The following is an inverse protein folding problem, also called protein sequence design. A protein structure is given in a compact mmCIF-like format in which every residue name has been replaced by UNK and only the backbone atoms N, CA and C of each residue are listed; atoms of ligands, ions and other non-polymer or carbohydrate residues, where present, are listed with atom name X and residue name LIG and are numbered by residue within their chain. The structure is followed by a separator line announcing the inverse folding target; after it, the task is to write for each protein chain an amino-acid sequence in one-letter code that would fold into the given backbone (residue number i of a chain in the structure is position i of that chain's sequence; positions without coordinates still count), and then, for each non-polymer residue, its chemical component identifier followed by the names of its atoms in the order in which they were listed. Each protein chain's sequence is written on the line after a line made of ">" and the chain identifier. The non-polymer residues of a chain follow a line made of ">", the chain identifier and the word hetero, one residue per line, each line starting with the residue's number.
data_IF_544088447799
#
_entry.id   IF_544088447799
#
_cell.length_a   1.000
_cell.length_b   1.000
_cell.length_c   1.000
_cell.angle_alpha   90.00
_cell.angle_beta   90.00
_cell.angle_gamma   90.00
#
_symmetry.space_group_name_H-M   'P 1'
#
loop_
_entity.id
_entity.type
_entity.pdbx_description
1 polymer ?
#
# COMPACT_ATOMS: atom_id res chain seq x y z
N UNK A 1 -9.82 -31.96 -9.36
CA UNK A 1 -11.24 -31.43 -8.42
C UNK A 1 -10.35 -31.09 -7.12
N UNK A 2 -11.13 -29.73 -6.17
CA UNK A 2 -10.62 -29.55 -4.87
C UNK A 2 -11.78 -30.41 -4.42
N UNK A 3 -10.71 -31.31 -3.69
CA UNK A 3 -11.87 -32.28 -2.48
C UNK A 3 -12.76 -32.08 -1.07
N UNK A 4 -11.83 -31.14 -0.94
CA UNK A 4 -12.63 -30.33 0.37
C UNK A 4 -13.25 -29.12 0.22
N UNK A 5 -13.57 -28.51 1.75
CA UNK A 5 -14.45 -27.33 1.63
C UNK A 5 -14.53 -26.22 0.60
N UNK A 6 -15.28 -25.20 0.12
CA UNK A 6 -14.70 -24.09 -0.42
C UNK A 6 -15.96 -23.45 -0.06
N UNK A 7 -15.71 -21.74 0.99
CA UNK A 7 -16.29 -20.94 0.87
C UNK A 7 -17.21 -20.05 -0.35
N UNK A 8 -18.29 -21.12 -0.79
CA UNK A 8 -19.20 -20.34 -2.10
C UNK A 8 -20.08 -19.08 -1.85
N UNK A 9 -20.14 -18.34 -0.11
CA UNK A 9 -20.91 -17.49 0.17
C UNK A 9 -19.91 -16.34 -0.34
N UNK A 10 -20.89 -15.29 -1.51
CA UNK A 10 -20.23 -13.84 -1.63
C UNK A 10 -20.41 -13.05 -0.66
N UNK A 11 -19.51 -11.95 -0.95
CA UNK A 11 -19.45 -10.84 -0.01
C UNK A 11 -20.61 -9.69 -0.27
N UNK A 12 -21.18 -8.97 1.44
CA UNK A 12 -21.81 -8.08 0.41
C UNK A 12 -21.28 -7.34 0.19
N UNK A 13 -21.37 -6.67 -0.57
CA UNK A 13 -20.87 -5.27 -1.37
C UNK A 13 -21.27 -3.72 -0.73
N UNK A 14 -22.39 -4.09 0.15
CA UNK A 14 -22.56 -2.83 0.69
C UNK A 14 -21.85 -2.19 2.02
N UNK A 15 -21.21 -3.28 2.31
CA UNK A 15 -20.09 -3.14 3.20
C UNK A 15 -18.78 -3.04 2.06
N UNK A 16 -17.44 -2.73 3.31
CA UNK A 16 -15.71 -2.67 2.68
C UNK A 16 -15.32 -4.08 3.15
N UNK A 17 -14.67 -4.82 2.18
CA UNK A 17 -14.01 -5.89 1.96
C UNK A 17 -12.56 -4.94 2.60
N UNK A 18 -12.19 -6.15 4.43
CA UNK A 18 -10.79 -5.22 4.48
C UNK A 18 -9.69 -6.48 4.67
N UNK A 19 -8.47 -6.19 3.72
CA UNK A 19 -7.77 -6.94 3.49
C UNK A 19 -6.64 -5.99 3.95
N UNK A 20 -5.84 -7.44 4.69
CA UNK A 20 -4.94 -6.67 5.81
C UNK A 20 -3.52 -7.41 5.54
N UNK A 21 -2.47 -6.82 5.04
CA UNK A 21 -1.61 -7.58 4.73
C UNK A 21 -0.11 -6.81 5.86
N UNK A 22 0.33 -8.38 6.88
CA UNK A 22 1.25 -7.75 8.35
C UNK A 22 2.56 -8.66 7.80
N UNK A 23 3.37 -7.37 7.82
CA UNK A 23 5.00 -7.82 8.06
C UNK A 23 5.69 -8.23 9.50
N UNK A 24 6.65 -8.20 10.01
CA UNK A 24 7.28 -8.52 11.02
C UNK A 24 8.79 -8.01 11.22
N UNK A 25 9.12 -6.86 11.52
CA UNK A 25 10.04 -6.55 11.49
C UNK A 25 10.39 -5.85 13.15
N UNK A 26 11.63 -6.19 13.33
CA UNK A 26 12.02 -6.17 14.82
C UNK A 26 13.02 -4.29 14.50
N UNK A 27 12.57 -3.65 15.27
CA UNK A 27 13.07 -2.24 14.84
C UNK A 27 13.94 -2.18 16.45
N UNK A 28 15.45 -1.96 16.60
CA UNK A 28 16.11 -1.61 17.59
C UNK A 28 16.26 -0.13 17.23
N UNK A 29 16.06 1.18 18.36
CA UNK A 29 16.39 2.07 18.14
C UNK A 29 17.39 3.06 18.70
N UNK A 30 18.40 3.28 18.32
CA UNK A 30 19.28 3.93 19.18
C UNK A 30 19.34 5.14 19.91
N UNK A 31 20.18 5.92 20.73
CA UNK A 31 19.68 6.95 21.37
C UNK A 31 19.72 8.36 20.09
N UNK A 32 20.90 8.22 19.35
CA UNK A 32 21.22 8.86 18.20
C UNK A 32 20.15 8.85 16.61
N UNK A 33 18.91 7.82 16.98
CA UNK A 33 17.71 7.13 16.28
C UNK A 33 18.03 6.76 14.99
N UNK A 34 19.45 6.59 15.14
CA UNK A 34 19.39 4.74 14.11
C UNK A 34 19.19 4.06 14.27
N UNK A 35 18.90 2.94 13.64
CA UNK A 35 17.83 2.25 13.57
C UNK A 35 18.07 0.41 12.90
N UNK A 36 18.36 -0.36 13.90
CA UNK A 36 18.38 -1.45 13.28
C UNK A 36 17.29 -2.34 13.00
N UNK A 37 17.30 -2.98 11.63
CA UNK A 37 15.93 -3.52 11.63
C UNK A 37 15.98 -5.03 11.00
N UNK A 38 15.40 -5.85 11.61
CA UNK A 38 15.65 -7.62 11.40
C UNK A 38 14.11 -7.75 11.03
N UNK A 39 14.54 -8.18 10.01
CA UNK A 39 13.49 -8.80 9.00
C UNK A 39 12.62 -10.75 9.89
N UNK A 40 12.07 -11.00 10.97
CA UNK A 40 12.08 -12.55 10.79
C UNK A 40 11.19 -12.92 10.27
N UNK A 41 10.78 -12.45 9.39
CA UNK A 41 9.47 -13.15 8.28
C UNK A 41 9.50 -12.26 7.54
N UNK A 42 9.89 -12.64 5.90
CA UNK A 42 10.11 -12.19 4.78
C UNK A 42 9.06 -11.92 3.88
N UNK A 43 7.76 -12.56 4.04
CA UNK A 43 6.30 -12.44 3.30
C UNK A 43 5.45 -12.04 4.65
N UNK A 44 3.89 -11.33 4.15
CA UNK A 44 3.19 -10.74 4.73
C UNK A 44 2.33 -12.22 5.70
N UNK A 45 1.65 -12.07 6.59
CA UNK A 45 0.38 -12.52 6.82
C UNK A 45 -0.57 -11.92 5.88
N UNK A 46 -2.03 -12.77 5.70
CA UNK A 46 -3.24 -12.24 5.07
C UNK A 46 -3.82 -12.24 5.70
N UNK A 47 -5.01 -11.40 5.94
CA UNK A 47 -6.27 -11.39 6.73
C UNK A 47 -7.09 -10.81 5.54
N UNK A 48 -8.61 -11.38 5.40
CA UNK A 48 -9.85 -10.83 5.03
C UNK A 48 -10.47 -11.09 5.57
N UNK A 49 -11.62 -9.82 5.63
CA UNK A 49 -12.36 -9.62 6.35
C UNK A 49 -13.59 -9.39 5.28
N UNK A 50 -14.40 -10.59 5.65
CA UNK A 50 -16.11 -10.38 4.24
C UNK A 50 -17.39 -10.57 5.36
N UNK A 51 -18.15 -9.61 4.58
CA UNK A 51 -19.29 -9.22 5.71
C UNK A 51 -20.82 -10.35 4.54
N UNK A 52 -20.87 -11.22 5.15
CA UNK A 52 -22.18 -12.11 4.36
C UNK A 52 -23.65 -11.79 4.52
N UNK A 53 -24.26 -11.92 4.08
CA UNK A 53 -25.81 -11.59 4.14
C UNK A 53 -26.72 -12.45 3.49
N UNK A 54 -26.90 -13.12 3.91
CA UNK A 54 -28.06 -14.32 3.67
C UNK A 54 -29.19 -13.59 3.34
N UNK A 55 -30.01 -14.31 2.23
CA UNK A 55 -31.45 -13.63 1.70
C UNK A 55 -32.65 -14.30 1.68
N UNK A 56 -32.12 -15.59 1.94
CA UNK A 56 -33.02 -16.29 2.25
C UNK A 56 -32.97 -17.36 3.31
N UNK A 57 -34.48 -18.00 3.93
CA UNK A 57 -33.88 -18.77 5.55
C UNK A 57 -32.92 -20.18 4.74
N UNK A 58 -33.45 -20.27 3.41
CA UNK A 58 -32.52 -21.60 3.15
C UNK A 58 -30.63 -21.51 2.68
N UNK A 59 -30.44 -20.38 2.44
CA UNK A 59 -29.18 -19.80 2.53
C UNK A 59 -28.47 -19.70 3.54
N UNK A 60 -29.03 -18.95 4.89
CA UNK A 60 -28.96 -18.88 6.19
C UNK A 60 -28.83 -20.20 6.53
N UNK A 61 -29.40 -21.03 6.93
CA UNK A 61 -29.56 -22.73 6.93
C UNK A 61 -28.00 -23.03 6.28
N UNK A 62 -27.63 -22.99 4.88
CA UNK A 62 -26.97 -23.73 4.65
C UNK A 62 -25.35 -22.88 4.81
N UNK A 63 -25.46 -21.53 5.16
CA UNK A 63 -24.05 -21.11 5.87
C UNK A 63 -24.07 -21.24 7.20
N UNK A 64 -25.38 -21.41 8.17
CA UNK A 64 -25.08 -22.07 9.29
C UNK A 64 -24.16 -23.41 9.58
N UNK A 65 -24.63 -23.95 8.86
CA UNK A 65 -24.20 -25.70 8.70
C UNK A 65 -23.11 -25.82 8.19
N UNK A 66 -22.55 -25.00 7.21
CA UNK A 66 -21.07 -24.60 6.70
C UNK A 66 -19.96 -24.29 7.45
N UNK A 67 -20.40 -23.09 8.49
CA UNK A 67 -19.83 -23.02 10.00
C UNK A 67 -19.32 -24.30 10.76
N UNK A 68 -20.88 -24.43 10.93
CA UNK A 68 -20.60 -25.50 11.60
C UNK A 68 -19.61 -26.88 11.49
N UNK A 69 -19.62 -27.38 10.32
CA UNK A 69 -19.12 -28.37 9.69
C UNK A 69 -17.19 -27.98 9.47
N UNK A 70 -17.07 -26.51 9.32
CA UNK A 70 -15.54 -26.61 8.49
C UNK A 70 -15.06 -25.34 9.28
N UNK A 71 -15.42 -24.73 9.87
CA UNK A 71 -14.80 -23.75 10.89
C UNK A 71 -13.47 -24.04 11.69
N UNK A 72 -13.15 -25.42 12.35
CA UNK A 72 -12.01 -25.70 12.41
C UNK A 72 -10.97 -25.89 11.58
N UNK A 73 -11.45 -25.89 10.45
CA UNK A 73 -10.46 -27.03 9.28
C UNK A 73 -10.00 -26.04 7.84
N UNK A 74 -9.50 -26.12 7.48
CA UNK A 74 -8.47 -25.41 5.91
C UNK A 74 -9.65 -25.12 4.89
N UNK A 75 -10.50 -24.06 4.07
CA UNK A 75 -11.22 -24.39 2.92
C UNK A 75 -10.62 -23.50 2.03
N UNK A 76 -11.01 -23.83 0.68
CA UNK A 76 -10.76 -22.96 -0.37
C UNK A 76 -11.97 -21.98 0.16
N UNK A 77 -10.83 -20.45 0.04
CA UNK A 77 -11.33 -18.86 0.07
C UNK A 77 -11.60 -18.59 -1.17
N UNK A 78 -12.93 -18.07 -1.96
CA UNK A 78 -12.26 -17.13 -3.15
C UNK A 78 -11.90 -15.71 -2.43
N UNK A 79 -11.43 -15.07 -3.33
CA UNK A 79 -11.01 -13.60 -3.61
C UNK A 79 -11.58 -12.90 -3.94
N UNK A 80 -12.70 -12.67 -3.30
CA UNK A 80 -13.76 -11.72 -3.98
C UNK A 80 -13.52 -10.21 -4.65
N UNK A 81 -12.53 -9.92 -3.45
CA UNK A 81 -11.82 -8.67 -4.21
C UNK A 81 -11.13 -8.92 -5.52
N UNK A 82 -11.19 -9.72 -6.04
CA UNK A 82 -10.41 -10.38 -7.55
C UNK A 82 -10.92 -10.97 -8.64
N UNK A 83 -12.86 -10.60 -8.41
CA UNK A 83 -13.20 -11.47 -9.16
C UNK A 83 -13.49 -10.44 -10.74
N UNK A 84 -14.37 -11.52 -11.35
CA UNK A 84 -14.07 -11.36 -12.74
C UNK A 84 -15.54 -11.65 -13.19
N UNK A 85 -15.81 -11.08 -14.56
CA UNK A 85 -17.06 -11.76 -15.17
C UNK A 85 -16.55 -12.28 -16.35
N UNK A 86 -17.14 -13.66 -16.06
CA UNK A 86 -16.89 -14.25 -17.63
C UNK A 86 -17.36 -14.07 -19.27
N UNK A 87 -16.70 -13.36 -20.02
CA UNK A 87 -16.80 -12.56 -20.99
C UNK A 87 -17.45 -13.84 -22.26
N UNK A 88 -16.84 -15.06 -22.35
CA UNK A 88 -17.36 -15.83 -23.20
C UNK A 88 -17.45 -17.47 -22.19
N UNK A 89 -18.25 -17.71 -23.36
CA UNK A 89 -18.36 -19.06 -22.92
C UNK A 89 -17.29 -19.77 -22.18
N UNK A 90 -16.92 -20.84 -21.10
CA UNK A 90 -16.03 -22.01 -21.05
C UNK A 90 -16.89 -23.25 -20.40
N UNK A 91 -16.90 -24.27 -21.87
CA UNK A 91 -17.42 -25.02 -21.88
C UNK A 91 -16.88 -26.63 -20.94
N UNK A 92 -17.51 -27.35 -20.28
CA UNK A 92 -17.68 -28.68 -20.19
C UNK A 92 -16.79 -29.31 -20.93
N UNK A 93 -15.75 -29.96 -20.51
CA UNK A 93 -14.39 -30.63 -21.01
C UNK A 93 -13.71 -29.72 -21.59
N UNK A 94 -13.53 -28.72 -21.36
CA UNK A 94 -12.42 -27.57 -21.78
C UNK A 94 -11.09 -27.65 -20.37
N UNK A 95 -10.24 -26.93 -20.46
CA UNK A 95 -9.46 -26.80 -19.53
C UNK A 95 -8.92 -25.46 -19.77
N UNK A 96 -9.03 -24.64 -20.54
CA UNK A 96 -8.78 -23.18 -20.71
C UNK A 96 -10.13 -22.35 -20.24
N UNK A 97 -9.68 -21.39 -19.59
CA UNK A 97 -10.80 -20.08 -19.17
C UNK A 97 -9.89 -18.73 -19.69
N UNK A 98 -10.86 -17.66 -20.38
CA UNK A 98 -10.24 -17.25 -20.78
C UNK A 98 -10.56 -15.62 -19.77
N UNK A 99 -9.69 -15.40 -19.62
CA UNK A 99 -10.08 -13.99 -17.92
C UNK A 99 -8.53 -13.17 -18.21
N UNK A 100 -8.54 -12.19 -17.48
CA UNK A 100 -7.43 -11.62 -17.67
C UNK A 100 -7.11 -12.02 -16.10
N UNK A 101 -5.45 -12.36 -16.03
CA UNK A 101 -4.45 -12.89 -14.82
C UNK A 101 -3.84 -11.62 -14.40
N UNK A 102 -3.49 -10.37 -15.08
CA UNK A 102 -2.52 -9.35 -14.66
C UNK A 102 -3.45 -8.51 -13.75
N UNK A 103 -2.67 -8.54 -12.60
CA UNK A 103 -3.12 -7.35 -11.63
C UNK A 103 -3.96 -7.83 -10.92
N UNK A 104 -4.39 -9.45 -10.87
CA UNK A 104 -5.45 -10.37 -10.47
C UNK A 104 -4.69 -10.69 -9.59
N UNK A 105 -5.15 -11.82 -8.30
CA UNK A 105 -4.44 -12.44 -7.11
C UNK A 105 -4.25 -14.11 -8.04
N UNK A 106 -4.42 -14.16 -8.89
CA UNK A 106 -4.19 -15.36 -10.21
C UNK A 106 -2.66 -16.09 -9.74
N UNK A 107 -2.73 -17.35 -9.77
CA UNK A 107 -1.65 -17.92 -9.44
C UNK A 107 -1.49 -19.45 -10.02
N UNK A 108 -0.12 -20.02 -10.41
CA UNK A 108 0.36 -21.25 -10.79
C UNK A 108 0.14 -22.13 -9.72
N UNK A 109 -0.75 -23.17 -10.17
CA UNK A 109 -0.50 -24.70 -8.92
C UNK A 109 -1.74 -23.50 -7.67
N UNK A 110 -2.69 -22.47 -8.02
CA UNK A 110 -3.62 -21.53 -6.81
C UNK A 110 -4.90 -22.63 -7.82
N UNK A 111 -5.86 -22.08 -7.24
CA UNK A 111 -6.76 -22.20 -7.47
C UNK A 111 -7.73 -20.69 -8.44
N UNK A 112 -9.00 -21.84 -9.21
CA UNK A 112 -10.25 -20.82 -9.64
C UNK A 112 -11.19 -21.65 -9.35
N UNK A 113 -12.10 -20.41 -8.77
CA UNK A 113 -13.46 -20.42 -8.71
C UNK A 113 -14.30 -20.12 -9.76
N UNK A 114 -15.16 -20.83 -10.43
CA UNK A 114 -16.84 -20.50 -11.55
C UNK A 114 -17.86 -20.37 -10.41
N UNK A 115 -18.47 -19.19 -10.03
CA UNK A 115 -19.41 -18.82 -9.17
C UNK A 115 -20.72 -18.61 -9.94
N UNK A 116 -21.77 -18.63 -9.87
CA UNK A 116 -23.05 -18.67 -10.18
C UNK A 116 -23.76 -18.17 -8.53
N UNK A 117 -24.01 -18.65 -7.69
CA UNK A 117 -24.53 -18.80 -6.47
C UNK A 117 -23.65 -20.11 -5.53
N UNK A 118 -24.20 -20.14 -4.18
CA UNK A 118 -23.86 -20.84 -3.42
C UNK A 118 -23.84 -22.20 -3.52
N UNK A 119 -24.54 -22.73 -4.25
CA UNK A 119 -24.94 -24.12 -4.77
C UNK A 119 -24.35 -24.21 -5.81
N UNK A 120 -24.05 -23.69 -6.83
CA UNK A 120 -23.76 -23.74 -7.98
C UNK A 120 -22.22 -23.04 -8.63
N UNK A 121 -21.25 -23.92 -8.14
CA UNK A 121 -19.89 -22.89 -8.20
C UNK A 121 -18.94 -24.46 -8.90
N UNK A 122 -17.78 -24.55 -9.42
CA UNK A 122 -16.62 -25.19 -9.64
C UNK A 122 -15.43 -24.65 -9.08
N UNK A 123 -14.61 -25.72 -8.18
CA UNK A 123 -13.60 -25.41 -7.79
C UNK A 123 -12.58 -25.91 -8.53
N UNK A 124 -11.32 -25.56 -9.49
CA UNK A 124 -10.42 -26.32 -10.22
C UNK A 124 -9.22 -25.58 -9.72
N UNK A 125 -8.17 -26.42 -9.82
CA UNK A 125 -6.87 -26.53 -9.81
C UNK A 125 -6.08 -25.72 -10.76
N UNK A 126 -5.26 -24.59 -10.87
CA UNK A 126 -4.33 -23.87 -11.86
C UNK A 126 -3.42 -24.69 -11.88
N UNK A 127 -3.11 -24.98 -13.38
CA UNK A 127 -1.76 -25.69 -14.05
C UNK A 127 -0.72 -24.44 -14.95
N UNK A 128 -1.31 -23.59 -15.43
CA UNK A 128 -0.69 -22.46 -15.81
C UNK A 128 -1.38 -21.01 -16.25
N UNK A 129 -0.66 -19.99 -16.43
CA UNK A 129 -1.21 -18.83 -16.60
C UNK A 129 -0.81 -18.01 -17.72
N UNK A 130 -1.74 -16.71 -18.44
CA UNK A 130 -0.84 -16.14 -19.28
C UNK A 130 -1.42 -14.73 -18.82
N UNK A 131 -1.31 -13.68 -20.02
CA UNK A 131 -1.91 -12.58 -19.26
C UNK A 131 -3.60 -12.64 -19.64
N UNK A 132 -4.08 -13.28 -20.69
CA UNK A 132 -5.57 -13.36 -20.84
C UNK A 132 -6.52 -14.98 -20.90
N UNK A 133 -5.47 -16.03 -19.64
CA UNK A 133 -6.16 -16.85 -20.02
C UNK A 133 -5.66 -17.70 -19.22
N UNK A 134 -6.70 -18.42 -18.24
CA UNK A 134 -6.14 -19.90 -17.12
C UNK A 134 -6.31 -21.17 -17.67
N UNK A 135 -4.56 -21.64 -17.96
CA UNK A 135 -4.58 -23.46 -17.48
C UNK A 135 -5.10 -24.24 -16.88
N UNK A 136 -6.37 -24.99 -16.94
CA UNK A 136 -6.60 -25.94 -15.53
C UNK A 136 -5.78 -27.26 -15.71
N UNK A 137 -5.64 -27.68 -14.26
CA UNK A 137 -4.86 -29.23 -14.60
C UNK A 137 -6.56 -30.06 -15.25
N UNK A 138 -7.63 -29.73 -15.11
CA UNK A 138 -8.27 -30.90 -15.26
C UNK A 138 -9.41 -30.02 -16.12
N UNK A 139 -10.47 -30.77 -16.49
CA UNK A 139 -11.28 -30.24 -17.72
C UNK A 139 -12.66 -30.05 -16.96
N UNK A 140 -13.12 -28.65 -16.75
CA UNK A 140 -14.48 -28.62 -16.39
C UNK A 140 -15.31 -29.21 -16.76
N UNK A 141 -16.41 -29.84 -15.57
CA UNK A 141 -17.48 -30.71 -15.52
C UNK A 141 -18.32 -29.99 -15.91
N UNK A 142 -18.91 -28.43 -15.49
CA UNK A 142 -20.27 -28.05 -16.65
C UNK A 142 -19.50 -26.94 -17.49
N UNK A 143 -20.73 -26.42 -18.07
CA UNK A 143 -20.77 -25.50 -19.28
C UNK A 143 -20.71 -24.39 -18.42
N UNK A 144 -20.24 -23.07 -18.48
CA UNK A 144 -20.46 -21.58 -17.81
C UNK A 144 -20.08 -20.97 -18.84
N UNK A 145 -21.50 -20.01 -18.49
CA UNK A 145 -21.60 -19.04 -19.69
C UNK A 145 -21.50 -17.82 -19.44
N UNK A 146 -21.47 -16.66 -20.44
CA UNK A 146 -20.91 -15.31 -20.22
C UNK A 146 -21.84 -14.53 -18.90
N UNK A 147 -21.58 -14.10 -18.19
CA UNK A 147 -21.98 -13.35 -17.44
C UNK A 147 -21.69 -14.16 -15.49
N UNK A 148 -20.81 -15.36 -15.60
CA UNK A 148 -20.20 -16.45 -14.59
C UNK A 148 -19.63 -15.57 -14.13
N UNK A 149 -19.33 -15.22 -12.61
CA UNK A 149 -18.37 -14.68 -12.06
C UNK A 149 -17.27 -15.86 -11.61
N UNK A 150 -16.03 -15.48 -12.21
CA UNK A 150 -14.78 -15.98 -11.91
C UNK A 150 -13.64 -15.51 -11.23
N UNK A 151 -12.98 -15.93 -9.64
CA UNK A 151 -12.08 -15.10 -9.18
C UNK A 151 -11.18 -16.29 -9.05
N UNK A 152 -9.89 -15.81 -8.15
CA UNK A 152 -8.89 -16.99 -7.67
C UNK A 152 -9.64 -17.25 -6.45
N UNK A 153 -8.73 -17.65 -5.76
CA UNK A 153 -9.10 -19.12 -4.47
C UNK A 153 -7.76 -19.38 -3.89
N UNK A 154 -7.86 -18.94 -2.76
CA UNK A 154 -6.62 -19.29 -1.73
C UNK A 154 -7.02 -20.26 -0.17
N UNK A 155 -6.26 -21.29 0.01
CA UNK A 155 -6.34 -22.06 1.28
C UNK A 155 -6.65 -20.78 2.67
N UNK A 156 -7.18 -20.63 3.20
CA UNK A 156 -7.74 -20.34 4.17
C UNK A 156 -8.15 -20.93 5.36
N UNK A 157 -8.36 -20.03 6.73
CA UNK A 157 -8.97 -20.85 8.07
C UNK A 157 -10.13 -19.70 8.10
N UNK A 158 -10.94 -20.18 8.83
CA UNK A 158 -11.81 -18.94 9.69
C UNK A 158 -11.43 -18.77 10.93
N UNK A 159 -11.42 -17.52 11.29
CA UNK A 159 -11.26 -16.85 13.08
C UNK A 159 -12.05 -18.24 13.81
N UNK A 160 -11.41 -17.87 15.02
CA UNK A 160 -11.88 -18.85 15.71
C UNK A 160 -13.05 -18.03 16.45
N UNK A 161 -13.31 -17.16 16.04
CA UNK A 161 -14.88 -16.84 16.42
C UNK A 161 -15.33 -15.77 15.04
N UNK A 162 -16.75 -16.62 14.60
CA UNK A 162 -17.52 -15.56 13.77
C UNK A 162 -18.56 -15.19 14.11
N UNK A 163 -18.50 -13.62 13.95
CA UNK A 163 -19.36 -12.82 14.03
C UNK A 163 -20.49 -12.52 13.69
N UNK A 164 -22.26 -12.45 14.23
CA UNK A 164 -22.97 -12.04 13.42
C UNK A 164 -24.16 -11.25 14.19
N UNK A 165 -24.76 -10.84 13.94
CA UNK A 165 -26.09 -9.72 14.60
C UNK A 165 -27.61 -9.82 13.83
N UNK A 166 -28.41 -10.69 14.92
CA UNK A 166 -30.07 -10.62 14.32
C UNK A 166 -30.63 -9.49 14.29
N UNK A 167 -30.65 -9.35 12.89
CA UNK A 167 -32.22 -8.52 12.92
C UNK A 167 -33.26 -8.57 12.87
N UNK A 168 -33.70 -9.53 12.45
CA UNK A 168 -35.16 -10.47 12.06
C UNK A 168 -35.03 -12.11 12.02
N UNK A 169 -35.86 -13.16 12.89
CA UNK A 169 -35.40 -14.37 12.38
C UNK A 169 -34.98 -14.86 11.72
N UNK A 170 -35.31 -14.22 10.08
CA UNK A 170 -34.41 -14.57 8.62
C UNK A 170 -33.10 -13.87 8.44
N UNK A 171 -33.04 -12.63 8.79
CA UNK A 171 -32.01 -11.92 8.79
C UNK A 171 -30.39 -12.09 9.56
N UNK A 172 -29.73 -12.42 9.07
CA UNK A 172 -28.54 -12.36 10.20
C UNK A 172 -27.12 -11.75 9.02
N UNK A 173 -26.55 -10.81 9.19
CA UNK A 173 -25.53 -10.42 8.88
C UNK A 173 -24.49 -11.20 9.58
N UNK A 174 -23.45 -11.90 8.41
CA UNK A 174 -22.37 -12.27 9.30
C UNK A 174 -20.74 -11.30 8.92
N UNK A 175 -20.15 -11.41 9.96
CA UNK A 175 -18.71 -10.93 9.55
C UNK A 175 -17.54 -12.04 9.87
N UNK A 176 -17.21 -12.64 8.87
CA UNK A 176 -15.44 -13.27 8.59
C UNK A 176 -14.55 -12.72 8.82
N UNK A 177 -13.45 -13.25 9.34
CA UNK A 177 -12.07 -12.95 9.33
C UNK A 177 -11.51 -14.14 9.27
N UNK A 178 -10.59 -14.21 7.79
CA UNK A 178 -10.37 -15.45 6.97
C UNK A 178 -8.64 -14.97 7.73
N UNK A 179 -7.60 -16.18 8.11
CA UNK A 179 -6.64 -16.19 7.71
C UNK A 179 -5.92 -17.23 6.63
N UNK A 180 -5.39 -16.21 5.22
CA UNK A 180 -5.18 -17.20 4.41
C UNK A 180 -3.71 -17.98 4.48
N UNK A 181 -3.74 -19.04 4.48
CA UNK A 181 -2.34 -19.71 4.58
C UNK A 181 -1.26 -19.40 3.57
N UNK A 182 -1.66 -18.95 2.61
CA UNK A 182 -0.53 -18.32 1.76
C UNK A 182 0.13 -17.47 1.64
N UNK A 183 0.68 -17.05 1.75
CA UNK A 183 1.57 -15.57 3.05
C UNK A 183 1.45 -13.90 2.03
N UNK A 184 1.43 -14.09 0.87
CA UNK A 184 0.95 -13.10 0.07
C UNK A 184 0.03 -12.87 -1.26
N UNK A 185 -0.21 -11.84 -1.47
CA UNK A 185 -1.00 -11.94 -2.99
C UNK A 185 0.26 -12.73 -4.20
N UNK A 186 -0.35 -13.28 -5.58
CA UNK A 186 0.25 -13.43 -6.23
C UNK A 186 1.26 -12.58 -6.81
N UNK A 187 2.33 -12.66 -7.15
CA UNK A 187 3.36 -11.91 -8.20
C UNK A 187 2.81 -11.22 -8.86
N UNK A 188 1.62 -11.53 -10.07
CA UNK A 188 0.70 -10.94 -10.90
C UNK A 188 0.05 -10.21 -10.35
N UNK A 189 -0.67 -9.64 -9.04
CA UNK A 189 -1.46 -8.99 -8.67
C UNK A 189 -0.22 -7.45 -8.36
N UNK A 190 1.33 -7.86 -7.97
CA UNK A 190 1.70 -6.45 -7.67
C UNK A 190 2.39 -6.33 -8.86
N UNK A 191 2.68 -4.90 -9.17
CA UNK A 191 3.47 -4.62 -10.00
C UNK A 191 5.16 -4.96 -10.01
N UNK A 192 5.43 -4.97 -10.85
CA UNK A 192 7.30 -5.16 -10.88
C UNK A 192 7.53 -4.06 -11.96
N UNK A 193 7.72 -2.91 -10.84
CA UNK A 193 7.96 -1.91 -11.03
C UNK A 193 9.41 -1.54 -10.91
N UNK A 194 10.08 -0.40 -12.04
CA UNK A 194 11.71 0.00 -11.34
C UNK A 194 11.23 1.33 -10.75
N UNK A 195 11.22 1.90 -9.77
CA UNK A 195 10.88 3.11 -9.29
C UNK A 195 12.05 4.04 -9.74
N UNK A 196 11.71 5.28 -9.50
CA UNK A 196 13.14 6.54 -9.68
C UNK A 196 14.46 6.09 -8.76
N UNK A 197 15.50 6.26 -8.19
CA UNK A 197 16.18 6.04 -7.66
C UNK A 197 16.65 7.51 -7.10
N UNK A 198 16.99 7.58 -6.01
CA UNK A 198 17.90 8.68 -5.41
C UNK A 198 18.91 7.80 -4.09
N UNK A 199 20.25 8.14 -4.39
CA UNK A 199 21.46 7.84 -3.78
C UNK A 199 20.89 6.17 -3.31
N UNK A 200 20.36 5.43 -4.57
CA UNK A 200 20.58 4.10 -4.42
C UNK A 200 19.20 3.51 -3.80
N UNK A 201 18.51 4.17 -3.58
CA UNK A 201 17.26 4.39 -2.71
C UNK A 201 16.06 4.14 -3.45
N UNK A 202 14.69 3.95 -3.95
CA UNK A 202 13.55 3.95 -4.29
C UNK A 202 13.02 5.41 -3.87
N UNK A 203 12.73 6.20 -4.54
CA UNK A 203 11.55 7.36 -4.51
C UNK A 203 10.27 6.70 -4.68
N UNK A 204 9.03 7.05 -3.38
CA UNK A 204 8.11 6.81 -3.74
C UNK A 204 7.11 8.23 -4.13
N UNK A 205 6.78 8.69 -5.09
CA UNK A 205 6.49 9.49 -5.85
C UNK A 205 4.58 9.75 -5.88
N UNK A 206 3.89 8.71 -5.01
CA UNK A 206 2.42 9.12 -4.94
C UNK A 206 2.05 10.35 -4.28
N UNK A 207 0.96 11.00 -4.59
CA UNK A 207 0.97 12.45 -3.97
C UNK A 207 -0.17 11.91 -2.40
N UNK A 208 0.04 12.00 -1.17
CA UNK A 208 -1.24 12.04 -0.54
C UNK A 208 -2.33 12.56 -1.13
N UNK A 209 -3.56 11.78 -1.00
CA UNK A 209 -5.01 12.03 -1.78
C UNK A 209 -5.44 13.46 -0.18
N UNK A 210 -5.68 14.54 -0.32
CA UNK A 210 -6.48 15.50 -0.14
C UNK A 210 -7.68 15.57 0.56
N UNK A 211 -8.41 16.50 0.99
CA UNK A 211 -9.61 16.68 1.54
C UNK A 211 -10.01 16.13 2.92
N UNK A 212 -9.02 15.21 3.26
CA UNK A 212 -9.50 14.89 4.88
C UNK A 212 -8.10 15.75 5.92
N UNK A 213 -8.57 16.12 7.13
CA UNK A 213 -7.86 16.29 7.93
C UNK A 213 -6.46 15.25 8.51
N UNK A 214 -5.71 15.32 8.35
CA UNK A 214 -4.24 14.12 8.66
C UNK A 214 -3.51 14.38 9.65
N UNK A 215 -3.74 14.18 10.38
CA UNK A 215 -3.19 14.73 11.46
C UNK A 215 -1.35 13.95 11.53
N UNK A 216 -0.37 15.22 11.31
CA UNK A 216 1.33 14.82 11.86
C UNK A 216 1.44 15.02 13.30
N UNK A 217 2.95 14.56 13.33
CA UNK A 217 3.30 14.04 14.48
C UNK A 217 5.05 14.74 14.75
N UNK A 218 5.99 15.50 15.45
CA UNK A 218 6.86 15.31 15.84
C UNK A 218 7.59 14.56 17.04
N UNK A 219 8.02 14.22 16.71
CA UNK A 219 8.72 13.34 17.76
C UNK A 219 10.30 13.69 17.98
N UNK A 220 10.38 13.91 19.21
CA UNK A 220 12.14 14.01 19.91
C UNK A 220 12.53 13.10 21.03
N UNK A 221 13.22 12.82 20.77
CA UNK A 221 13.64 11.68 21.41
C UNK A 221 14.45 12.43 23.13
N UNK A 222 13.55 13.39 23.87
CA UNK A 222 13.96 13.65 25.13
C UNK A 222 13.21 12.65 26.37
N UNK A 223 13.82 12.55 27.30
CA UNK A 223 13.28 11.85 28.64
C UNK A 223 13.11 12.65 29.47
N UNK A 224 12.08 12.70 30.03
CA UNK A 224 11.68 13.50 31.05
C UNK A 224 11.25 13.35 32.84
N UNK A 225 12.05 13.34 33.63
CA UNK A 225 12.37 12.58 34.51
C UNK A 225 11.25 13.24 35.75
N UNK A 226 9.93 12.75 36.18
CA UNK A 226 9.33 13.27 37.22
C UNK A 226 9.55 12.49 38.84
N UNK A 227 10.23 13.62 39.59
CA UNK A 227 10.57 13.81 40.87
C UNK A 227 9.54 13.58 41.74
N UNK A 228 8.27 14.22 41.39
CA UNK A 228 7.40 14.54 42.28
C UNK A 228 7.26 15.84 42.72
N UNK A 229 8.25 16.74 42.81
CA UNK A 229 8.62 18.28 43.58
C UNK A 229 8.92 18.73 42.02
N UNK A 230 9.36 18.35 40.89
CA UNK A 230 10.00 18.82 39.85
C UNK A 230 10.39 17.87 39.03
N UNK A 231 10.41 18.51 37.38
CA UNK A 231 10.27 17.42 36.32
C UNK A 231 11.83 17.96 35.62
N UNK A 232 12.69 16.91 35.62
CA UNK A 232 13.89 16.93 34.91
C UNK A 232 13.82 16.81 33.39
N UNK A 233 14.29 17.26 32.47
CA UNK A 233 13.98 17.10 30.82
C UNK A 233 15.40 16.64 30.71
N UNK A 234 15.73 15.95 30.14
CA UNK A 234 17.08 15.28 29.87
C UNK A 234 17.30 15.21 28.52
N UNK A 235 17.80 16.23 27.96
CA UNK A 235 18.34 15.63 26.36
C UNK A 235 19.43 15.22 25.97
N UNK A 236 20.03 13.88 25.84
CA UNK A 236 21.07 13.10 25.29
C UNK A 236 21.96 14.12 24.77
N UNK A 237 21.14 15.02 23.86
CA UNK A 237 22.06 15.55 22.50
C UNK A 237 22.73 14.70 21.38
N UNK A 238 22.43 13.63 21.62
CA UNK A 238 22.57 11.95 20.57
C UNK A 238 21.43 12.61 19.12
N UNK A 239 20.08 13.44 19.76
CA UNK A 239 19.34 13.66 18.58
C UNK A 239 18.80 14.93 18.12
N UNK A 240 20.05 15.72 17.15
CA UNK A 240 19.67 16.87 16.81
C UNK A 240 18.11 17.56 16.27
N UNK A 241 17.70 16.49 15.88
CA UNK A 241 16.48 16.89 14.95
C UNK A 241 15.57 15.73 15.35
N UNK A 242 13.90 16.16 15.25
CA UNK A 242 12.71 15.82 15.90
C UNK A 242 12.61 14.73 14.45
N UNK A 243 12.30 13.88 14.46
CA UNK A 243 11.46 13.03 13.62
C UNK A 243 10.20 13.33 13.29
N UNK A 244 9.31 13.29 11.89
CA UNK A 244 8.21 13.00 11.72
C UNK A 244 8.00 12.39 10.96
N UNK A 245 6.74 12.02 11.54
CA UNK A 245 5.55 10.79 11.20
C UNK A 245 4.50 11.41 10.47
N UNK A 246 4.30 11.44 8.96
CA UNK A 246 3.47 11.72 7.80
C UNK A 246 2.44 10.82 7.47
N UNK A 247 1.11 10.81 8.00
CA UNK A 247 -0.05 10.43 7.84
C UNK A 247 -0.06 10.02 5.87
N UNK A 248 -0.13 9.06 5.10
CA UNK A 248 -0.56 8.96 3.94
C UNK A 248 -2.21 8.10 3.88
N UNK A 249 -2.85 8.87 2.87
CA UNK A 249 -4.02 8.42 2.42
C UNK A 249 -4.11 8.25 1.05
N UNK A 250 -4.57 7.20 0.30
CA UNK A 250 -4.68 6.76 -1.38
C UNK A 250 -5.90 6.57 -1.33
N UNK A 251 -6.63 6.56 -2.88
CA UNK A 251 -7.98 5.89 -3.07
C UNK A 251 -7.38 5.23 -4.69
N UNK A 252 -7.39 4.31 -4.67
CA UNK A 252 -7.59 3.73 -5.89
C UNK A 252 -8.66 3.05 -6.51
N UNK A 253 -8.25 3.74 -8.46
CA UNK A 253 -9.66 3.96 -8.82
C UNK A 253 -9.60 2.91 -9.87
N UNK A 254 -8.67 2.37 -10.25
CA UNK A 254 -8.11 1.18 -10.74
C UNK A 254 -7.22 0.32 -10.20
N UNK A 255 -6.96 -1.08 -11.12
CA UNK A 255 -6.34 -2.27 -10.71
C UNK A 255 -4.47 -1.85 -10.86
N UNK A 256 -4.78 -1.15 -11.71
CA UNK A 256 -3.20 -0.50 -11.97
C UNK A 256 -2.69 0.31 -11.18
N UNK A 257 -3.44 1.23 -10.35
CA UNK A 257 -2.97 1.63 -9.26
C UNK A 257 -2.64 0.91 -7.88
N UNK A 258 -3.80 0.09 -7.78
CA UNK A 258 -3.23 -0.79 -6.93
C UNK A 258 -2.28 -2.08 -6.85
N UNK A 259 -2.27 -2.15 -8.37
CA UNK A 259 -1.02 -3.31 -8.16
C UNK A 259 0.18 -2.36 -7.87
N UNK A 260 0.33 -1.37 -8.38
CA UNK A 260 1.53 -0.57 -8.12
C UNK A 260 2.16 -0.40 -6.30
N UNK A 261 1.05 -0.13 -5.76
CA UNK A 261 0.52 0.02 -4.69
C UNK A 261 1.35 -1.22 -4.01
N UNK A 262 0.85 -2.34 -4.14
CA UNK A 262 0.98 -3.42 -3.79
C UNK A 262 2.51 -3.80 -4.32
N UNK A 263 3.25 -3.81 -5.17
CA UNK A 263 4.40 -3.81 -5.62
C UNK A 263 5.40 -2.82 -4.48
N UNK A 264 4.77 -1.49 -4.22
CA UNK A 264 5.34 -0.94 -3.59
C UNK A 264 5.75 -1.19 -2.10
N UNK A 265 4.62 -2.31 -1.48
CA UNK A 265 4.43 -2.90 -0.23
C UNK A 265 5.69 -3.40 0.07
N UNK A 266 5.80 -4.53 -1.66
CA UNK A 266 6.34 -5.83 -1.29
C UNK A 266 8.11 -5.35 -1.17
N UNK A 267 7.98 -4.35 -2.01
CA UNK A 267 9.75 -3.67 -1.88
C UNK A 267 10.06 -3.10 -0.87
N UNK A 268 9.41 -2.95 0.30
CA UNK A 268 9.06 -2.36 1.46
C UNK A 268 9.91 -2.95 2.67
N UNK A 269 8.34 -4.24 2.19
CA UNK A 269 8.61 -5.63 3.36
C UNK A 269 8.59 -5.06 4.66
N UNK A 270 7.54 -4.57 5.05
CA UNK A 270 6.88 -3.75 5.86
C UNK A 270 8.11 -2.52 6.87
N UNK A 271 8.36 -2.21 7.74
CA UNK A 271 8.97 -1.06 8.62
C UNK A 271 10.67 -1.29 8.05
N UNK A 272 11.03 -2.62 7.24
CA UNK A 272 12.41 -2.87 7.24
C UNK A 272 13.08 -2.00 6.31
N UNK A 273 12.70 -1.35 4.81
CA UNK A 273 13.56 -1.31 4.02
C UNK A 273 12.84 0.23 3.31
N UNK A 274 13.76 1.56 3.84
CA UNK A 274 13.26 2.74 3.48
C UNK A 274 13.40 3.36 2.02
N UNK A 275 12.66 3.95 2.10
CA UNK A 275 12.50 5.06 0.59
C UNK A 275 12.27 6.58 0.58
N UNK A 276 12.86 7.20 -0.25
CA UNK A 276 12.66 8.41 -0.60
C UNK A 276 10.93 9.18 -0.84
N UNK A 277 10.23 9.64 0.30
CA UNK A 277 9.12 10.73 0.18
C UNK A 277 9.14 12.49 0.18
N UNK A 278 8.92 13.02 -1.07
CA UNK A 278 8.51 13.99 -1.22
C UNK A 278 7.76 14.93 -0.55
N UNK A 279 7.80 15.92 0.42
CA UNK A 279 6.78 16.67 0.80
C UNK A 279 5.06 16.94 0.29
N UNK A 280 5.81 17.00 -1.31
CA UNK A 280 5.20 17.60 -2.06
C UNK A 280 4.08 18.79 -1.82
N UNK A 281 4.87 19.38 -0.99
CA UNK A 281 4.65 20.96 -0.60
C UNK A 281 5.69 21.63 -1.27
N UNK A 282 4.96 22.91 -1.19
CA UNK A 282 5.99 24.39 -1.46
C UNK A 282 7.16 24.89 -1.37
N UNK A 283 7.87 23.76 -0.28
CA UNK A 283 9.24 24.17 0.65
C UNK A 283 9.95 25.57 0.79
N UNK A 284 10.22 25.41 -0.62
CA UNK A 284 10.48 26.79 -1.32
C UNK A 284 10.24 27.56 -2.58
N UNK A 285 9.77 28.88 -2.10
CA UNK A 285 9.34 29.81 -3.50
C UNK A 285 10.61 30.04 -4.38
N UNK A 286 11.06 29.46 -5.14
CA UNK A 286 12.29 30.18 -6.22
C UNK A 286 11.77 31.44 -6.61
N UNK A 287 12.60 32.02 -6.78
CA UNK A 287 12.96 33.66 -7.20
C UNK A 287 13.49 33.37 -8.81
N UNK A 288 14.77 33.07 -8.40
CA UNK A 288 15.93 32.77 -9.43
C UNK A 288 16.48 31.09 -9.48
N UNK A 289 16.80 30.76 -11.05
CA UNK A 289 17.32 29.13 -11.03
C UNK A 289 18.24 29.54 -11.64
N UNK A 290 19.26 29.02 -11.58
CA UNK A 290 20.91 29.08 -12.20
C UNK A 290 21.25 27.57 -12.42
N UNK A 291 20.62 26.95 -13.51
CA UNK A 291 21.52 25.72 -13.68
C UNK A 291 22.83 24.96 -13.81
N UNK A 292 23.52 24.73 -13.30
CA UNK A 292 24.77 23.93 -13.54
C UNK A 292 25.32 23.14 -12.22
N UNK A 293 26.63 22.44 -12.62
CA UNK A 293 27.16 21.86 -11.96
C UNK A 293 27.07 22.37 -10.37
N UNK A 294 27.93 23.38 -10.43
CA UNK A 294 27.02 24.52 -9.22
C UNK A 294 26.17 25.05 -9.16
N UNK A 295 24.85 24.84 -9.33
CA UNK A 295 23.81 25.60 -9.93
C UNK A 295 23.17 26.29 -8.31
N UNK A 296 22.50 27.14 -8.47
CA UNK A 296 21.69 27.73 -7.77
C UNK A 296 20.41 28.19 -7.45
N UNK A 297 20.17 27.54 -6.38
CA UNK A 297 18.09 28.59 -6.39
C UNK A 297 18.15 29.83 -5.07
N UNK A 298 18.11 31.18 -6.09
CA UNK A 298 17.36 31.82 -4.83
C UNK A 298 15.67 31.84 -4.60
N UNK A 299 15.65 31.90 -3.38
CA UNK A 299 14.03 31.69 -2.71
C UNK A 299 14.21 32.63 -1.83
N UNK A 300 12.28 32.94 -1.82
CA UNK A 300 12.05 33.97 -0.77
C UNK A 300 12.39 32.86 0.53
N UNK A 301 12.91 34.44 1.86
CA UNK A 301 13.52 33.80 3.17
C UNK A 301 12.75 33.10 3.60
N UNK A 302 12.91 31.72 4.08
CA UNK A 302 12.39 31.15 5.52
C UNK A 302 12.86 30.28 6.29
N UNK A 303 14.15 30.87 6.77
CA UNK A 303 14.77 31.03 7.57
C UNK A 303 15.64 29.26 7.43
N UNK A 304 15.73 28.89 6.05
CA UNK A 304 16.22 27.28 6.07
C UNK A 304 17.91 27.65 6.15
N UNK A 305 18.45 28.53 5.61
CA UNK A 305 20.00 28.61 5.76
C UNK A 305 20.51 29.02 7.25
N UNK A 306 19.58 29.11 8.07
CA UNK A 306 20.44 29.73 9.57
C UNK A 306 19.70 28.86 10.82
N UNK A 307 18.46 28.28 10.26
CA UNK A 307 17.89 27.17 11.33
C UNK A 307 18.43 25.67 11.03
N UNK A 308 17.68 25.49 9.96
CA UNK A 308 17.43 23.78 9.42
C UNK A 308 19.26 23.32 8.67
N UNK A 309 20.08 24.01 7.72
CA UNK A 309 21.32 23.70 7.18
C UNK A 309 22.26 24.09 8.20
N UNK A 310 22.42 24.95 8.89
CA UNK A 310 22.99 25.14 10.47
C UNK A 310 22.99 23.73 11.11
N UNK A 311 21.81 23.57 10.98
CA UNK A 311 21.91 22.22 12.55
C UNK A 311 22.20 21.00 11.61
N UNK A 312 22.35 21.05 10.49
CA UNK A 312 22.78 19.83 9.38
C UNK A 312 21.51 19.01 9.21
N UNK A 313 20.55 19.72 9.39
CA UNK A 313 19.00 19.23 8.99
C UNK A 313 18.90 18.53 7.76
N UNK A 314 17.79 18.74 7.19
CA UNK A 314 17.21 18.17 5.68
C UNK A 314 17.85 18.99 4.78
N UNK A 315 18.64 18.32 3.80
CA UNK A 315 19.34 18.49 2.99
C UNK A 315 18.91 17.88 0.97
N UNK A 316 18.22 17.36 1.34
CA UNK A 316 17.81 16.58 -0.09
C UNK A 316 16.26 17.50 -0.35
N UNK A 317 16.24 17.50 -1.74
CA UNK A 317 15.17 18.44 -2.47
C UNK A 317 14.72 17.68 -3.49
N UNK A 318 13.60 17.60 -3.82
CA UNK A 318 13.13 16.94 -5.07
C UNK A 318 12.68 18.65 -5.88
N UNK A 319 13.03 18.41 -7.57
CA UNK A 319 12.55 19.54 -7.90
C UNK A 319 11.20 19.02 -8.97
N UNK A 320 10.50 19.35 -8.71
CA UNK A 320 8.84 18.94 -9.45
C UNK A 320 8.31 19.62 -10.04
N UNK A 321 7.95 19.41 -11.56
CA UNK A 321 7.04 19.75 -12.33
C UNK A 321 5.55 19.04 -12.03
N UNK A 322 4.37 19.60 -11.90
CA UNK A 322 3.29 18.72 -11.88
C UNK A 322 2.22 19.42 -12.78
N UNK A 323 1.77 18.63 -13.84
CA UNK A 323 0.41 18.54 -14.88
C UNK A 323 -0.57 17.54 -14.34
N UNK A 324 -1.82 18.59 -13.88
CA UNK A 324 -2.83 17.78 -13.76
C UNK A 324 -3.00 17.33 -12.50
N UNK A 325 -1.80 17.18 -11.49
CA UNK A 325 -1.75 16.77 -10.06
C UNK A 325 -0.73 15.39 -11.23
N UNK A 326 -0.34 15.03 -11.99
CA UNK A 326 1.15 14.21 -12.38
C UNK A 326 2.27 14.86 -12.82
N UNK A 327 3.26 13.92 -12.29
CA UNK A 327 4.73 14.05 -12.36
C UNK A 327 4.53 14.00 -13.96
N UNK A 328 5.08 15.43 -14.32
CA UNK A 328 5.96 15.33 -15.83
C UNK A 328 7.12 14.26 -15.81
N UNK A 329 7.04 13.30 -16.94
CA UNK A 329 7.59 12.73 -17.74
C UNK A 329 9.59 13.31 -17.46
N UNK A 330 10.47 11.93 -17.71
CA UNK A 330 11.63 12.17 -17.87
C UNK A 330 12.11 13.74 -18.23
N UNK A 331 13.20 14.51 -17.27
CA UNK A 331 13.94 15.64 -17.60
C UNK A 331 13.09 16.94 -16.69
N UNK A 332 12.01 16.66 -15.91
CA UNK A 332 11.21 17.76 -15.38
C UNK A 332 11.27 17.03 -13.95
N UNK A 333 11.93 16.40 -13.98
CA UNK A 333 12.12 15.74 -11.95
C UNK A 333 13.47 15.55 -11.62
N UNK A 334 13.75 16.14 -10.31
CA UNK A 334 15.29 16.16 -10.47
C UNK A 334 15.25 15.77 -8.90
N UNK A 335 15.64 15.24 -8.39
CA UNK A 335 16.44 15.10 -6.87
C UNK A 335 18.01 15.20 -6.97
N UNK A 336 18.19 16.34 -5.90
CA UNK A 336 19.13 17.00 -5.38
C UNK A 336 19.75 17.06 -4.33
N UNK A 337 20.90 17.07 -3.28
CA UNK A 337 21.45 17.34 -2.50
C UNK A 337 21.83 18.77 -2.45
N UNK A 338 21.41 19.38 -1.17
CA UNK A 338 21.87 20.83 -0.92
C UNK A 338 23.47 20.90 -0.57
N UNK A 339 24.28 21.22 -0.62
CA UNK A 339 25.81 21.45 -0.43
C UNK A 339 25.65 22.94 0.79
N UNK A 340 25.22 23.58 0.18
CA UNK A 340 25.39 25.36 1.10
C UNK A 340 24.19 26.03 1.09
N UNK A 341 23.81 26.84 2.04
CA UNK A 341 22.40 27.44 1.85
C UNK A 341 22.96 28.97 2.49
N UNK A 342 22.90 30.00 2.06
CA UNK A 342 23.17 31.30 2.70
C UNK A 342 22.14 32.44 2.87
N UNK A 343 21.66 33.20 3.93
CA UNK A 343 20.85 34.15 3.79
C UNK A 343 21.55 35.40 3.30
N UNK A 344 20.55 35.99 2.30
CA UNK A 344 21.32 37.26 1.48
C UNK A 344 20.83 38.37 2.56
N UNK A 345 20.07 38.43 3.54
CA UNK A 345 20.00 39.73 4.14
C UNK A 345 19.00 40.80 3.39
N UNK A 346 18.42 40.61 2.05
CA UNK A 346 17.86 41.16 1.37
C UNK A 346 16.35 40.24 1.50
N UNK A 347 15.89 39.80 1.89
CA UNK A 347 14.39 38.95 2.05
C UNK A 347 14.73 37.65 1.18
N UNK A 348 15.47 37.36 0.50
CA UNK A 348 15.86 35.81 -0.16
C UNK A 348 17.14 35.11 0.76
N UNK A 349 17.29 33.66 0.51
CA UNK A 349 18.22 33.02 0.35
C UNK A 349 18.24 32.39 -0.62
N UNK A 350 19.60 32.03 -0.72
CA UNK A 350 20.62 30.94 -1.64
C UNK A 350 20.75 29.53 -1.55
N UNK A 351 20.11 28.79 -1.56
CA UNK A 351 20.85 27.08 -1.54
C UNK A 351 21.92 27.00 -3.15
N UNK A 352 22.52 26.07 -2.55
CA UNK A 352 23.48 25.56 -3.93
C UNK A 352 23.41 24.09 -3.99
N UNK A 353 23.36 23.76 -5.39
CA UNK A 353 23.06 22.22 -5.70
C UNK A 353 23.40 22.07 -7.01
N UNK A 354 23.95 20.69 -7.56
CA UNK A 354 24.01 20.24 -8.70
C UNK A 354 22.59 20.19 -9.57
N UNK A 355 22.54 21.30 -10.27
CA UNK A 355 21.16 21.33 -11.37
C UNK A 355 21.63 20.76 -12.67
N UNK A 356 20.57 20.11 -13.01
CA UNK A 356 20.90 19.61 -14.95
C UNK A 356 19.35 19.67 -14.59
N UNK A 357 18.27 21.25 -14.52
CA UNK A 357 17.13 20.92 -14.56
C UNK A 357 16.62 21.90 -15.82
N UNK A 358 15.39 21.90 -16.56
CA UNK A 358 14.93 22.46 -17.57
C UNK A 358 13.97 23.59 -17.39
N UNK A 359 14.72 24.58 -16.19
CA UNK A 359 13.45 25.58 -15.66
C UNK A 359 12.84 26.44 -16.97
N UNK A 360 11.49 25.82 -16.97
CA UNK A 360 10.70 27.11 -17.66
C UNK A 360 9.23 27.62 -16.76
N UNK A 361 9.89 29.32 -16.92
CA UNK A 361 9.18 30.07 -16.29
C UNK A 361 7.57 30.03 -16.39
N UNK A 362 7.18 29.74 -17.63
CA UNK A 362 5.72 29.78 -18.17
C UNK A 362 4.94 28.57 -17.74
N UNK A 363 5.46 27.39 -17.45
CA UNK A 363 5.05 26.45 -16.56
C UNK A 363 4.81 26.64 -15.17
N UNK A 364 3.02 26.64 -15.17
CA UNK A 364 2.35 26.82 -13.88
C UNK A 364 3.01 25.26 -12.90
N UNK A 365 3.63 24.93 -11.74
CA UNK A 365 3.20 23.68 -11.18
C UNK A 365 4.78 23.09 -10.58
N UNK A 366 5.73 24.42 -10.90
CA UNK A 366 7.14 23.94 -10.06
C UNK A 366 6.28 23.69 -8.91
N UNK A 367 7.91 22.78 -7.99
CA UNK A 367 7.13 22.55 -6.76
C UNK A 367 8.62 22.15 -6.37
N UNK A 368 9.43 22.75 -5.24
CA UNK A 368 10.83 22.68 -4.81
C UNK A 368 10.49 21.70 -3.50
N UNK A 369 10.30 20.51 -3.28
CA UNK A 369 9.77 20.07 -1.90
C UNK A 369 10.94 19.28 -1.54
N UNK A 370 11.04 19.39 -0.04
CA UNK A 370 11.95 18.47 0.48
C UNK A 370 11.70 17.03 0.52
N UNK A 371 12.64 16.34 0.00
CA UNK A 371 12.84 14.81 0.12
C UNK A 371 13.01 13.91 1.72
N UNK A 372 12.18 13.46 1.88
CA UNK A 372 12.45 12.71 3.10
C UNK A 372 13.49 11.57 2.87
N UNK A 373 13.58 11.37 3.88
CA UNK A 373 14.23 9.42 4.16
C UNK A 373 13.28 8.62 4.74
N UNK A 374 12.10 8.04 4.44
CA UNK A 374 11.28 7.42 5.39
C UNK A 374 11.26 5.99 4.97
N UNK A 375 10.43 5.46 6.29
CA UNK A 375 9.76 3.99 6.01
C UNK A 375 8.81 3.51 6.64
N UNK A 376 7.92 2.84 6.36
CA UNK A 376 6.50 2.60 6.97
C UNK A 376 7.11 2.65 8.73
N UNK A 377 5.63 3.21 9.20
CA UNK A 377 5.51 3.07 10.58
C UNK A 377 4.95 1.96 11.05
N UNK A 378 4.11 1.08 10.61
CA UNK A 378 3.44 0.26 10.97
C UNK A 378 3.91 -1.38 9.61
N UNK A 379 4.12 -2.34 10.57
CA UNK A 379 4.08 -3.53 9.51
C UNK A 379 2.79 -4.08 9.32
N UNK A 380 1.72 -3.74 9.40
CA UNK A 380 0.10 -3.46 9.04
C UNK A 380 -0.18 -2.67 8.18
N UNK A 381 -1.01 -2.75 7.00
CA UNK A 381 -1.10 -2.36 5.79
C UNK A 381 -2.25 -2.68 5.76
N UNK A 382 -3.76 -2.30 5.70
CA UNK A 382 -4.66 -2.44 5.29
C UNK A 382 -5.38 -2.05 4.29
N UNK A 383 -6.56 -2.14 3.59
CA UNK A 383 -6.64 -2.01 1.70
C UNK A 383 -8.37 -2.50 1.96
N UNK A 384 -9.22 -1.37 2.10
CA UNK A 384 -10.18 -1.04 2.00
C UNK A 384 -10.86 -1.28 0.63
N UNK A 385 -11.60 -2.19 0.42
CA UNK A 385 -12.20 -2.47 -0.91
C UNK A 385 -13.38 -2.27 -0.87
N UNK A 386 -14.14 -1.54 -1.79
CA UNK A 386 -15.34 -0.82 -1.81
C UNK A 386 -16.14 -1.11 -3.14
N UNK A 387 -15.41 -1.87 -3.88
CA UNK A 387 -15.62 -2.63 -5.22
C UNK A 387 -14.35 -3.39 -5.75
N UNK A 388 -14.52 -4.10 -7.05
CA UNK A 388 -13.75 -5.34 -7.42
C UNK A 388 -12.49 -3.84 -7.70
N UNK A 389 -12.56 -3.26 -8.24
CA UNK A 389 -11.46 -2.11 -8.93
C UNK A 389 -11.05 -0.66 -8.26
N UNK A 390 -12.10 -1.09 -7.43
CA UNK A 390 -11.69 0.44 -6.37
C UNK A 390 -11.62 0.23 -4.74
N UNK A 391 -10.91 0.70 -4.72
CA UNK A 391 -10.06 0.51 -2.96
C UNK A 391 -9.21 1.86 -2.17
N UNK A 392 -9.38 1.97 -0.89
CA UNK A 392 -8.47 2.81 -0.07
C UNK A 392 -7.64 2.23 1.16
N UNK A 393 -6.38 3.16 0.96
CA UNK A 393 -5.53 2.67 1.94
C UNK A 393 -5.13 3.69 2.93
N UNK A 394 -4.82 3.90 3.98
CA UNK A 394 -4.53 4.91 5.09
C UNK A 394 -3.07 4.06 5.95
N UNK A 395 -2.08 5.09 5.81
CA UNK A 395 -0.78 4.57 6.49
C UNK A 395 -0.17 5.74 7.08
N UNK A 396 1.08 5.28 7.50
CA UNK A 396 1.94 6.71 8.08
C UNK A 396 3.63 6.07 7.76
N UNK A 397 4.21 7.33 7.11
CA UNK A 397 5.73 7.16 7.15
C UNK A 397 6.19 7.97 7.88
N UNK A 398 7.13 7.09 8.91
CA UNK A 398 8.79 7.78 9.65
C UNK A 398 9.10 8.09 9.17
N UNK A 399 9.95 9.84 9.46
CA UNK A 399 11.06 10.33 9.03
C UNK A 399 12.32 9.42 9.36
N UNK A 400 13.55 8.90 8.92
CA UNK A 400 14.95 8.28 9.54
C UNK A 400 15.35 10.09 9.12
N UNK A 401 16.49 10.14 10.51
CA UNK A 401 17.44 11.37 10.42
C UNK A 401 18.77 10.59 10.43
N UNK A 402 18.70 9.33 10.31
CA UNK A 402 20.05 8.47 9.58
C UNK A 402 20.31 8.81 7.79
N UNK A 403 20.62 9.36 7.55
CA UNK A 403 19.88 9.55 5.43
C UNK A 403 21.58 8.83 5.45
N UNK A 404 21.27 8.48 4.36
CA UNK A 404 22.64 7.79 3.51
C UNK A 404 23.84 8.66 3.39
#
# INVERSE_FOLDING_TARGET
>A
MFSGAAFSFDHNWSETVTERLSWLTNVMAHRDASEQRRQPRRKPRRQLEYSVLPVTQIERQCLDNFIWANQKGAMLLPIWTDAQVLQSTAASGQAVVSIQTTTYDYDANGYLILWRDYQNYEAVKVQSLTSSAVTLTENLLSTWTPGTIVCPARLARMSQQVQGQQHAHEVRPYRFLFDVDEASPSTNRAATLSPNQYLSTDVFEAISEGGEVLDFSYEHGRFDIDFQVGAVAIDSGARPNPALIVPYKETFENRAQLSTWLGFLERRQGRRIPFWFPTWENDFQPVTINNGVNGSIDYVSNGYADWINAANGRKDLAIIYLSNGQVYSAGHYQNVRITAATNNGNGTETINCPLNFVYDSDRPGLKLSFLRYCRLESDSIEIAWHTTTAATTRTAFRELLNVP
#
